data_IF_383482872364
#
_entry.id   IF_383482872364
#
_cell.length_a   1.000
_cell.length_b   1.000
_cell.length_c   1.000
_cell.angle_alpha   90.00
_cell.angle_beta   90.00
_cell.angle_gamma   90.00
#
_symmetry.space_group_name_H-M   'P 1'
#
loop_
_entity.id
_entity.type
_entity.pdbx_description
1 polymer ?
#
# COMPACT_ATOMS: atom_id res chain seq x y z
N UNK A 1 -6.51 6.42 1.35
CA UNK A 1 -6.29 5.72 2.71
C UNK A 1 -5.68 6.11 3.66
N UNK A 2 -5.64 4.97 4.15
CA UNK A 2 -4.81 5.45 5.93
C UNK A 2 -3.83 4.39 5.53
N UNK A 3 -2.42 4.97 6.15
CA UNK A 3 -1.41 3.59 6.75
C UNK A 3 -1.57 3.05 7.89
N UNK A 4 -1.84 1.77 7.83
CA UNK A 4 -2.16 1.66 9.20
C UNK A 4 -0.93 0.36 9.58
N UNK A 5 -0.29 0.11 8.53
CA UNK A 5 1.05 -0.63 9.26
C UNK A 5 2.17 -0.74 7.78
N UNK A 6 3.38 -0.90 8.36
CA UNK A 6 4.67 -0.77 7.26
C UNK A 6 5.19 -2.02 7.45
N UNK A 7 5.97 -2.89 6.78
CA UNK A 7 6.60 -4.08 6.51
C UNK A 7 7.58 -4.02 5.39
N UNK A 8 8.60 -5.03 5.77
CA UNK A 8 10.01 -4.48 4.65
C UNK A 8 9.42 -4.86 3.48
N UNK A 9 8.09 -5.51 3.11
CA UNK A 9 7.75 -5.83 1.65
C UNK A 9 6.55 -4.65 0.96
N UNK A 10 5.96 -3.70 2.27
CA UNK A 10 5.23 -2.83 1.69
C UNK A 10 4.86 -2.04 2.49
N UNK A 11 3.65 -1.58 2.47
CA UNK A 11 2.69 -1.24 3.24
C UNK A 11 1.14 -1.59 3.46
N UNK A 12 0.48 -1.64 4.25
CA UNK A 12 -1.23 -1.80 4.33
C UNK A 12 -1.77 -0.27 4.30
N UNK A 13 -2.65 -0.54 3.54
CA UNK A 13 -3.93 0.48 3.81
C UNK A 13 -5.06 0.91 3.94
N UNK A 14 -5.64 1.20 5.02
CA UNK A 14 -6.99 1.20 5.24
C UNK A 14 -8.31 2.23 4.37
N UNK A 15 -8.74 1.90 3.21
CA UNK A 15 -9.60 2.26 2.31
C UNK A 15 -10.82 2.69 2.82
N UNK A 16 -11.35 2.09 4.50
CA UNK A 16 -12.81 2.04 4.56
C UNK A 16 -13.72 0.82 4.17
N UNK A 17 -13.20 -0.15 3.61
CA UNK A 17 -13.35 -1.48 3.41
C UNK A 17 -13.14 -2.09 4.28
N UNK A 18 -13.62 -3.77 4.29
CA UNK A 18 -13.13 -4.78 5.85
C UNK A 18 -11.99 -5.26 5.12
N UNK A 19 -11.42 -5.02 3.88
CA UNK A 19 -10.44 -5.47 3.68
C UNK A 19 -9.07 -4.81 3.63
N UNK A 20 -7.65 -4.41 4.22
CA UNK A 20 -6.81 -3.55 3.81
C UNK A 20 -6.21 -3.88 2.26
N UNK A 21 -5.40 -3.05 2.02
CA UNK A 21 -5.54 -3.35 0.84
C UNK A 21 -3.58 -3.03 1.35
N UNK A 22 -3.03 -4.13 0.28
CA UNK A 22 -1.15 -4.05 0.11
C UNK A 22 -1.06 -3.19 -0.71
N UNK A 23 -0.01 -2.26 -0.84
CA UNK A 23 0.99 -1.72 -1.55
C UNK A 23 2.20 -1.86 -1.41
N UNK A 24 2.87 -2.96 -2.50
CA UNK A 24 3.71 -2.90 -2.63
C UNK A 24 5.24 -2.19 -2.08
N UNK A 25 6.41 -2.47 -1.65
CA UNK A 25 7.44 -1.83 -1.62
C UNK A 25 7.74 -0.96 -3.26
N UNK A 26 7.53 -1.95 -4.24
CA UNK A 26 7.79 -1.43 -5.63
C UNK A 26 6.70 -0.55 -6.20
N UNK A 27 5.78 -0.29 -5.97
CA UNK A 27 4.72 0.08 -5.86
C UNK A 27 4.31 1.80 -4.94
N UNK A 28 5.33 1.78 -4.21
CA UNK A 28 5.31 3.04 -3.36
C UNK A 28 5.63 4.41 -3.58
N UNK A 29 6.70 3.93 -4.76
CA UNK A 29 7.31 5.09 -5.56
C UNK A 29 8.01 4.30 -6.93
N UNK A 30 8.19 5.41 -8.41
CA UNK A 30 9.49 4.86 -9.08
C UNK A 30 10.70 4.22 -9.01
N UNK A 31 11.04 5.04 -8.00
CA UNK A 31 12.33 4.22 -7.96
C UNK A 31 12.25 3.58 -6.50
N UNK A 32 13.83 3.00 -6.48
CA UNK A 32 13.87 1.39 -5.28
C UNK A 32 13.67 2.26 -4.57
N UNK A 33 13.32 1.59 -3.17
CA UNK A 33 12.67 1.92 -2.52
C UNK A 33 12.87 0.37 -1.51
N UNK A 34 14.20 0.59 -0.41
CA UNK A 34 15.13 -0.25 0.34
C UNK A 34 14.26 -0.47 1.93
N UNK A 35 13.66 0.61 2.48
CA UNK A 35 13.08 0.72 3.23
C UNK A 35 11.80 1.95 3.19
N UNK A 36 10.86 1.02 3.29
CA UNK A 36 9.40 1.70 2.90
C UNK A 36 8.89 3.26 4.26
N UNK A 37 9.80 2.98 5.48
CA UNK A 37 9.36 3.91 6.13
C UNK A 37 9.92 4.97 6.14
N UNK A 38 10.66 5.04 4.92
CA UNK A 38 11.30 6.32 4.38
C UNK A 38 10.51 6.80 3.75
N UNK A 39 9.35 6.50 3.17
CA UNK A 39 8.31 6.56 2.14
C UNK A 39 7.45 7.49 2.61
N UNK A 40 6.99 6.11 3.59
CA UNK A 40 5.82 6.50 4.05
C UNK A 40 5.59 6.23 5.55
N UNK A 41 4.49 7.02 6.53
CA UNK A 41 4.52 6.98 7.57
C UNK A 41 3.16 6.21 8.25
N UNK A 42 3.40 5.29 9.71
CA UNK A 42 1.67 5.02 10.13
C UNK A 42 0.59 6.16 10.40
N UNK A 43 -0.04 5.83 9.97
CA UNK A 43 -1.19 7.24 9.98
C UNK A 43 -1.52 7.85 8.92
N UNK A 44 -0.45 7.69 7.90
CA UNK A 44 -0.34 9.13 6.91
C UNK A 44 -1.86 8.85 6.07
N UNK A 45 -2.16 9.65 5.57
CA UNK A 45 -3.20 10.04 4.46
C UNK A 45 -2.93 9.66 3.42
N UNK A 46 -3.31 8.44 2.11
CA UNK A 46 -2.38 8.78 1.28
C UNK A 46 -3.07 8.46 -0.06
N UNK A 47 -3.37 8.52 -1.24
CA UNK A 47 -4.14 7.80 -2.33
C UNK A 47 -3.43 7.21 -2.95
N UNK A 48 -3.98 6.23 -3.46
CA UNK A 48 -3.65 4.71 -3.49
C UNK A 48 -4.79 4.48 -4.99
N UNK A 49 -4.28 3.66 -5.88
CA UNK A 49 -5.28 2.81 -6.87
C UNK A 49 -4.89 1.64 -6.72
N UNK A 50 -6.45 1.02 -7.13
CA UNK A 50 -6.64 -0.43 -6.59
C UNK A 50 -6.14 -1.29 -7.89
N UNK A 51 -5.36 -2.35 -8.33
CA UNK A 51 -4.47 -2.64 -9.30
C UNK A 51 -4.80 -4.14 -9.72
N UNK A 52 -5.33 -4.66 -8.49
CA UNK A 52 -5.46 -6.03 -8.63
C UNK A 52 -6.31 -6.65 -7.03
N UNK A 53 -7.17 -7.55 -7.18
CA UNK A 53 -8.06 -8.05 -6.30
C UNK A 53 -7.53 -9.66 -6.15
N UNK A 54 -7.19 -10.26 -5.06
CA UNK A 54 -6.96 -11.69 -5.12
C UNK A 54 -8.20 -11.91 -4.00
N UNK A 55 -8.81 -13.20 -4.59
CA UNK A 55 -10.13 -13.87 -3.94
C UNK A 55 -10.07 -14.70 -3.34
N UNK A 56 -8.53 -15.40 -3.46
CA UNK A 56 -8.36 -16.57 -3.03
C UNK A 56 -7.85 -16.23 -1.25
N UNK A 57 -6.84 -15.39 -1.34
CA UNK A 57 -6.77 -14.24 -0.09
C UNK A 57 -6.96 -13.28 0.41
N UNK A 58 -8.26 -13.10 -0.19
CA UNK A 58 -9.04 -11.95 0.01
C UNK A 58 -7.74 -10.54 0.25
N UNK A 59 -7.22 -10.35 -0.42
CA UNK A 59 -6.27 -9.35 -0.74
C UNK A 59 -6.83 -8.28 -1.63
N UNK A 60 -6.25 -6.88 -1.35
CA UNK A 60 -6.41 -5.87 -2.60
C UNK A 60 -5.14 -5.17 -2.65
N UNK A 61 -4.32 -5.07 -3.77
CA UNK A 61 -3.55 -4.53 -4.68
C UNK A 61 -3.42 -3.50 -4.73
N UNK A 62 -2.71 -2.78 -4.38
CA UNK A 62 -2.64 -1.26 -4.32
C UNK A 62 -1.80 -0.66 -5.00
N UNK A 63 -1.65 0.61 -5.38
CA UNK A 63 -0.41 1.42 -6.08
C UNK A 63 -0.19 2.88 -5.66
N UNK A 64 0.18 3.32 -5.21
CA UNK A 64 0.81 5.20 -5.26
C UNK A 64 1.01 5.57 -6.62
N UNK A 65 1.48 5.00 -6.75
CA UNK A 65 2.00 5.50 -8.42
C UNK A 65 0.63 5.94 -9.29
N UNK A 66 0.31 7.16 -9.19
CA UNK A 66 -1.02 7.37 -9.95
C UNK A 66 -1.28 8.02 -11.26
N UNK A 67 0.23 7.99 -11.73
CA UNK A 67 0.29 8.59 -12.94
C UNK A 67 -0.36 7.21 -14.64
#
# INVERSE_FOLDING_TARGET
GIVTNITNFGCFVDVGIKENGLVHVSQLCRQFVSDPTTVVSIHQHVQVKVIGIDMERKRISMTMILD
#
